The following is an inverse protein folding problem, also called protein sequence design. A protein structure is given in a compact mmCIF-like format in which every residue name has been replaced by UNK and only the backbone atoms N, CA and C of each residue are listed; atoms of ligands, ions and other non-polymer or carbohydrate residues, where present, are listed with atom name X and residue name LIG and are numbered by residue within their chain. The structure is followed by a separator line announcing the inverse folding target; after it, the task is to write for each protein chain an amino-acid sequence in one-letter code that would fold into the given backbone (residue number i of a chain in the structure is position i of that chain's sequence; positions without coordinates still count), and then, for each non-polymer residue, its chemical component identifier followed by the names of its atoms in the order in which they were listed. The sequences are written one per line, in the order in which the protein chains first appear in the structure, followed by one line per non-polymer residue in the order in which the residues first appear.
data_IF_484861831489
#
_entry.id   IF_484861831489
#
_cell.length_a   1.000
_cell.length_b   1.000
_cell.length_c   1.000
_cell.angle_alpha   90.00
_cell.angle_beta   90.00
_cell.angle_gamma   90.00
#
_symmetry.space_group_name_H-M   'P 1'
#
loop_
_entity.id
_entity.type
_entity.pdbx_description
1 polymer ?
#
# COMPACT_ATOMS: atom_id res chain seq x y z
N UNK A 1 27.16 13.49 -10.02
CA UNK A 1 25.93 13.04 -10.73
C UNK A 1 26.04 14.21 -11.90
N UNK A 2 25.92 13.28 -13.24
CA UNK A 2 25.96 14.87 -14.14
C UNK A 2 25.31 14.03 -15.54
N UNK A 3 24.53 15.13 -16.08
CA UNK A 3 23.62 14.78 -17.30
C UNK A 3 24.76 14.30 -18.54
N UNK A 4 24.65 13.63 -18.98
CA UNK A 4 25.86 13.93 -20.41
C UNK A 4 25.11 13.44 -21.35
N UNK A 5 23.94 13.84 -21.88
CA UNK A 5 23.02 13.76 -22.92
C UNK A 5 22.66 15.11 -23.64
N UNK A 6 22.23 15.53 -24.46
CA UNK A 6 22.32 17.49 -24.90
C UNK A 6 21.08 17.93 -24.45
N UNK A 7 20.30 16.93 -23.49
CA UNK A 7 18.97 17.97 -23.62
C UNK A 7 18.23 17.88 -21.81
N UNK A 8 17.48 18.30 -21.27
CA UNK A 8 17.32 18.73 -20.04
C UNK A 8 16.61 17.06 -19.38
N UNK A 9 17.46 16.85 -18.10
CA UNK A 9 17.17 15.69 -17.21
C UNK A 9 15.78 15.89 -16.16
N UNK A 10 14.64 14.95 -16.17
CA UNK A 10 13.68 15.06 -15.22
C UNK A 10 14.56 14.16 -14.03
N UNK A 11 14.17 14.15 -12.82
CA UNK A 11 14.98 13.50 -12.03
C UNK A 11 13.90 13.35 -10.20
N UNK A 12 13.26 12.62 -9.76
CA UNK A 12 13.04 12.39 -8.59
C UNK A 12 14.41 11.58 -7.48
N UNK A 13 14.82 12.15 -6.63
CA UNK A 13 15.36 11.79 -5.52
C UNK A 13 14.51 11.50 -4.32
N UNK A 14 14.56 10.72 -3.55
CA UNK A 14 13.44 10.10 -2.48
C UNK A 14 14.76 9.53 -1.52
N UNK A 15 14.91 10.02 -0.53
CA UNK A 15 15.64 9.66 0.44
C UNK A 15 14.67 9.90 2.29
N UNK A 16 15.47 9.08 2.87
CA UNK A 16 14.73 9.36 4.30
C UNK A 16 15.92 8.18 5.32
N UNK A 17 15.49 7.89 6.92
CA UNK A 17 16.33 6.83 7.39
C UNK A 17 15.07 5.69 7.45
N UNK A 18 15.92 4.68 7.37
CA UNK A 18 15.35 3.11 7.09
C UNK A 18 14.25 3.03 7.80
N UNK A 19 12.72 2.89 7.98
CA UNK A 19 11.71 2.19 8.82
C UNK A 19 12.65 0.85 9.91
N UNK A 20 11.91 1.78 11.07
CA UNK A 20 12.55 0.67 12.43
C UNK A 20 11.40 -0.46 12.38
N UNK A 21 10.11 -0.16 12.43
CA UNK A 21 8.96 -1.56 12.09
C UNK A 21 8.90 -2.57 11.13
N UNK A 22 8.60 -3.34 11.71
CA UNK A 22 8.17 -4.25 10.92
C UNK A 22 6.63 -4.36 10.02
N UNK A 23 6.84 -3.61 8.51
CA UNK A 23 5.48 -3.85 8.35
C UNK A 23 5.34 -4.61 6.97
N UNK A 24 3.84 -4.87 6.78
CA UNK A 24 3.54 -5.92 6.20
C UNK A 24 2.22 -4.96 4.97
N UNK A 25 3.03 -5.44 3.78
CA UNK A 25 1.82 -4.37 2.70
C UNK A 25 1.22 -5.51 1.91
N UNK A 26 -0.06 -5.43 1.33
CA UNK A 26 -0.54 -6.14 0.60
C UNK A 26 -1.67 -5.72 0.00
N UNK A 27 -2.20 -4.89 -1.46
CA UNK A 27 -3.01 -4.50 -1.72
C UNK A 27 -2.52 -2.88 -1.80
N UNK A 28 -3.68 -2.43 -0.78
CA UNK A 28 -3.60 -1.04 -0.75
C UNK A 28 -3.93 -0.51 1.09
N UNK A 29 -3.06 -1.81 1.43
CA UNK A 29 -2.95 -1.67 3.26
C UNK A 29 -1.72 -1.91 3.54
N UNK A 30 -1.46 -1.43 5.09
CA UNK A 30 -0.16 -1.48 5.05
C UNK A 30 -0.37 -1.46 6.60
N UNK A 31 -0.04 -2.32 7.09
CA UNK A 31 -0.07 -2.63 8.65
C UNK A 31 1.12 -3.80 9.31
N UNK A 32 0.91 -3.85 10.54
CA UNK A 32 2.18 -4.24 11.08
C UNK A 32 2.05 -5.89 11.16
N UNK A 33 1.31 -6.47 10.82
CA UNK A 33 0.93 -7.99 10.87
C UNK A 33 -0.27 -8.36 10.06
N UNK A 34 -0.38 -9.80 9.52
CA UNK A 34 -1.40 -10.05 8.66
C UNK A 34 -1.89 -10.39 8.87
N UNK A 35 -2.99 -10.02 10.70
CA UNK A 35 -3.88 -9.81 11.32
C UNK A 35 -4.42 -8.59 10.85
N UNK A 36 -3.60 -7.54 10.72
CA UNK A 36 -4.01 -6.02 10.49
C UNK A 36 -4.49 -5.76 9.43
N UNK A 37 -4.00 -6.64 8.05
CA UNK A 37 -4.55 -6.52 6.73
C UNK A 37 -5.34 -7.34 6.46
N UNK A 38 -6.07 -8.68 7.27
CA UNK A 38 -6.82 -9.22 7.46
C UNK A 38 -8.19 -8.43 8.13
N UNK A 39 -8.18 -7.97 9.16
CA UNK A 39 -9.10 -6.71 9.67
C UNK A 39 -9.45 -5.62 8.54
N UNK A 40 -8.05 -5.08 8.25
CA UNK A 40 -8.65 -3.96 7.06
C UNK A 40 -9.46 -4.58 5.74
N UNK A 41 -9.36 -5.72 5.46
CA UNK A 41 -9.87 -6.39 4.39
C UNK A 41 -11.38 -6.30 4.96
N UNK A 42 -11.45 -6.84 5.87
CA UNK A 42 -12.59 -7.09 6.35
C UNK A 42 -13.51 -6.16 6.32
N UNK A 43 -13.11 -4.84 6.88
CA UNK A 43 -13.59 -3.57 7.43
C UNK A 43 -14.07 -2.89 5.87
N UNK A 44 -13.07 -2.97 4.75
CA UNK A 44 -12.86 -2.61 3.52
C UNK A 44 -14.42 -3.23 2.95
N UNK A 45 -14.27 -4.61 2.67
CA UNK A 45 -15.49 -5.19 2.46
C UNK A 45 -16.93 -5.15 2.95
N UNK A 46 -17.17 -4.73 4.36
CA UNK A 46 -18.18 -4.49 4.73
C UNK A 46 -18.84 -3.13 5.38
N UNK A 47 -17.62 -2.32 3.86
CA UNK A 47 -17.84 -0.77 4.03
C UNK A 47 -18.29 0.21 5.80
N UNK A 48 -17.20 -0.48 6.22
CA UNK A 48 -16.89 0.19 7.68
C UNK A 48 -16.98 1.64 7.07
N UNK A 49 -17.19 2.62 8.37
CA UNK A 49 -17.10 4.32 7.96
C UNK A 49 -15.68 4.46 8.08
N UNK A 50 -14.95 3.47 8.62
CA UNK A 50 -13.39 4.48 8.40
C UNK A 50 -12.90 4.53 7.22
N UNK A 51 -13.52 3.88 6.05
CA UNK A 51 -13.47 3.97 4.65
C UNK A 51 -13.85 5.28 4.04
N UNK A 52 -15.42 5.81 4.74
CA UNK A 52 -16.21 6.60 4.15
C UNK A 52 -16.19 6.28 2.86
N UNK A 53 -17.17 7.14 1.98
CA UNK A 53 -17.49 6.81 0.84
C UNK A 53 -17.41 7.80 -0.28
N UNK A 54 -17.14 7.76 -1.66
CA UNK A 54 -16.52 8.37 -2.90
C UNK A 54 -17.92 9.02 -3.40
N UNK A 55 -17.77 10.31 -3.07
CA UNK A 55 -18.97 11.18 -3.60
C UNK A 55 -19.28 10.89 -5.00
N UNK A 56 -19.90 11.46 -5.91
CA UNK A 56 -19.89 11.67 -7.40
C UNK A 56 -19.05 10.93 -8.20
N UNK A 57 -19.06 9.75 -7.73
CA UNK A 57 -18.11 8.79 -8.63
C UNK A 57 -19.77 7.90 -9.40
N UNK A 58 -19.05 8.33 -10.84
CA UNK A 58 -20.22 7.75 -12.23
C UNK A 58 -19.62 6.29 -12.37
N UNK A 59 -18.62 5.51 -11.80
CA UNK A 59 -18.24 4.04 -12.32
C UNK A 59 -19.03 2.86 -12.16
N UNK A 60 -19.36 2.06 -12.91
CA UNK A 60 -19.75 1.15 -12.96
C UNK A 60 -19.89 0.00 -11.69
N UNK A 61 -18.97 0.01 -11.05
CA UNK A 61 -18.57 -0.40 -9.29
C UNK A 61 -18.18 0.63 -8.46
N UNK A 62 -19.39 0.60 -7.69
CA UNK A 62 -19.17 1.88 -6.47
C UNK A 62 -17.82 1.28 -6.10
N UNK A 63 -17.83 0.43 -5.70
CA UNK A 63 -15.95 0.27 -5.12
C UNK A 63 -15.59 -1.38 -5.51
N UNK A 64 -14.20 -0.80 -5.47
CA UNK A 64 -13.35 -1.82 -6.03
C UNK A 64 -13.36 -2.51 -4.91
N UNK A 65 -13.59 -4.34 -4.89
CA UNK A 65 -13.86 -5.57 -3.98
C UNK A 65 -12.33 -5.88 -3.30
N UNK A 66 -11.88 -5.73 -2.27
CA UNK A 66 -10.08 -6.15 -1.87
C UNK A 66 -10.17 -7.72 -2.41
N UNK A 67 -9.18 -8.32 -3.17
CA UNK A 67 -9.01 -9.57 -3.50
C UNK A 67 -9.27 -10.96 -2.59
N UNK A 68 -8.98 -11.49 -2.27
CA UNK A 68 -9.12 -12.60 -1.25
C UNK A 68 -7.67 -13.07 -1.05
N UNK A 69 -6.97 -13.24 0.58
CA UNK A 69 -6.07 -13.34 1.12
C UNK A 69 -5.45 -14.25 0.12
N UNK A 70 -4.15 -14.72 0.43
CA UNK A 70 -3.15 -15.84 -0.27
C UNK A 70 -3.45 -16.64 0.75
N UNK A 71 -3.13 -17.77 0.23
CA UNK A 71 -3.33 -19.06 1.11
C UNK A 71 -2.52 -19.12 2.32
N UNK A 72 -1.34 -18.37 2.74
CA UNK A 72 -0.95 -18.23 3.40
C UNK A 72 -0.25 -16.57 4.18
N UNK A 73 0.11 -16.91 4.79
CA UNK A 73 0.80 -16.04 6.35
C UNK A 73 0.95 -14.67 4.99
N UNK A 74 0.84 -13.07 5.54
CA UNK A 74 1.79 -12.27 5.08
C UNK A 74 2.91 -11.77 6.37
N UNK A 75 4.27 -11.69 5.54
CA UNK A 75 5.50 -11.73 6.08
C UNK A 75 6.00 -10.44 5.91
N UNK A 76 6.30 -9.57 6.96
CA UNK A 76 6.80 -8.25 7.19
C UNK A 76 8.34 -8.02 6.37
N UNK A 77 7.93 -7.00 5.45
CA UNK A 77 9.43 -6.88 4.96
C UNK A 77 10.64 -7.19 5.73
N UNK A 78 11.39 -7.79 5.74
CA UNK A 78 12.92 -7.64 6.50
C UNK A 78 13.67 -6.31 5.88
N UNK A 79 13.86 -5.72 7.15
CA UNK A 79 14.91 -4.53 6.98
C UNK A 79 16.21 -4.67 6.44
N UNK A 80 16.16 -4.05 5.46
CA UNK A 80 17.68 -3.94 4.59
C UNK A 80 19.15 -3.82 5.76
N UNK A 81 20.15 -5.27 5.12
CA UNK A 81 21.24 -5.27 6.05
C UNK A 81 22.06 -4.00 6.21
N UNK A 82 22.22 -3.41 7.19
CA UNK A 82 23.37 -2.32 6.74
C UNK A 82 24.84 -2.97 6.24
#
# INVERSE_FOLDING_TARGET
MANRGDGPARALLLGGPPFTEELVMWWNFVGRSHDDIATYRELWQTNDARFGDVQGYEGHISRLPAPPLPNGRLKPRPRPAG
#
